data_IF_626393150186
#
_entry.id   IF_626393150186
#
_cell.length_a   1.000
_cell.length_b   1.000
_cell.length_c   1.000
_cell.angle_alpha   90.00
_cell.angle_beta   90.00
_cell.angle_gamma   90.00
#
_symmetry.space_group_name_H-M   'P 1'
#
loop_
_entity.id
_entity.type
_entity.pdbx_description
1 polymer ?
#
# COMPACT_ATOMS: atom_id res chain seq x y z
N UNK A 1 17.81 20.49 -3.88
CA UNK A 1 17.51 18.67 -3.74
C UNK A 1 17.37 17.68 -2.66
N UNK A 2 18.11 18.28 -1.34
CA UNK A 2 18.28 17.43 -0.35
C UNK A 2 17.13 16.52 -0.03
N UNK A 3 15.75 17.33 0.12
CA UNK A 3 14.35 16.58 0.68
C UNK A 3 14.26 15.41 -0.23
N UNK A 4 14.10 15.44 -1.29
CA UNK A 4 13.63 14.65 -2.58
C UNK A 4 14.51 13.19 -2.65
N UNK A 5 15.99 13.23 -2.26
CA UNK A 5 16.69 12.36 -2.25
C UNK A 5 16.37 11.63 -0.98
N UNK A 6 15.90 12.21 0.08
CA UNK A 6 15.49 11.47 1.84
C UNK A 6 14.50 11.20 1.69
N UNK A 7 13.13 11.40 0.62
CA UNK A 7 12.06 10.77 0.32
C UNK A 7 11.96 9.59 -0.46
N UNK A 8 12.94 9.57 -0.96
CA UNK A 8 13.78 8.12 -1.76
C UNK A 8 14.50 7.10 -0.91
N UNK A 9 15.10 7.69 -0.28
CA UNK A 9 15.77 6.91 0.94
C UNK A 9 15.07 6.24 1.69
N UNK A 10 14.10 7.31 2.53
CA UNK A 10 12.98 6.31 3.31
C UNK A 10 12.11 5.72 2.62
N UNK A 11 11.29 5.33 1.42
CA UNK A 11 10.78 5.02 0.75
C UNK A 11 11.25 3.40 0.12
N UNK A 12 12.88 3.44 -0.03
CA UNK A 12 13.25 2.28 -0.18
C UNK A 12 13.87 1.10 1.33
N UNK A 13 14.01 1.86 2.28
CA UNK A 13 14.26 1.57 3.65
C UNK A 13 12.84 0.61 4.40
N UNK A 14 11.69 1.69 3.71
CA UNK A 14 10.43 1.37 4.19
C UNK A 14 10.04 -0.20 3.40
N UNK A 15 10.15 0.32 2.32
CA UNK A 15 10.08 -1.18 0.97
C UNK A 15 10.62 -2.19 1.44
N UNK A 16 12.24 -2.37 2.05
CA UNK A 16 12.82 -2.83 2.36
C UNK A 16 12.22 -3.78 3.61
N UNK A 17 12.13 -2.97 4.59
CA UNK A 17 11.77 -3.60 5.77
C UNK A 17 10.39 -4.20 6.20
N UNK A 18 8.98 -3.61 5.14
CA UNK A 18 7.65 -4.00 5.28
C UNK A 18 7.59 -5.02 4.56
N UNK A 19 8.39 -5.05 3.46
CA UNK A 19 7.98 -6.27 2.19
C UNK A 19 8.92 -6.85 1.94
N UNK A 20 9.79 -6.76 3.08
CA UNK A 20 11.63 -7.92 3.09
C UNK A 20 11.41 -8.35 1.70
N UNK A 21 11.64 -7.47 0.66
CA UNK A 21 12.47 -8.32 -0.52
C UNK A 21 11.17 -8.94 -1.61
N UNK A 22 10.28 -8.84 -1.23
CA UNK A 22 9.20 -9.70 -1.65
C UNK A 22 7.76 -8.41 -2.84
N UNK A 23 8.57 -7.35 -2.89
CA UNK A 23 7.76 -6.35 -3.39
C UNK A 23 7.25 -6.79 -4.91
N UNK A 24 6.23 -7.12 -5.52
CA UNK A 24 5.98 -7.04 -6.75
C UNK A 24 5.78 -5.70 -7.47
N UNK A 25 5.97 -5.81 -8.86
CA UNK A 25 5.90 -4.43 -9.44
C UNK A 25 4.74 -4.02 -9.98
N UNK A 26 3.69 -5.45 -9.82
CA UNK A 26 1.90 -4.92 -10.22
C UNK A 26 1.15 -4.60 -9.01
N UNK A 27 1.69 -4.02 -8.24
CA UNK A 27 1.01 -3.88 -6.51
C UNK A 27 2.24 -2.04 -6.66
N UNK A 28 3.60 -1.70 -7.38
CA UNK A 28 3.72 -0.62 -7.26
C UNK A 28 3.54 0.31 -6.74
N UNK A 29 1.83 0.91 -7.83
CA UNK A 29 1.07 2.77 -7.76
C UNK A 29 0.83 1.84 -6.20
N UNK A 30 0.15 0.87 -5.86
CA UNK A 30 -0.56 0.79 -4.02
C UNK A 30 0.44 1.20 -3.05
N UNK A 31 1.75 0.47 -3.20
CA UNK A 31 2.84 0.87 -2.32
C UNK A 31 3.25 2.09 -2.24
N UNK A 32 3.28 3.05 -3.23
CA UNK A 32 3.72 4.45 -3.41
C UNK A 32 2.51 4.95 -2.40
N UNK A 33 0.96 4.74 -2.91
CA UNK A 33 0.00 5.26 -1.94
C UNK A 33 -0.07 5.08 -0.75
N UNK A 34 0.70 3.83 0.06
CA UNK A 34 0.21 3.33 1.27
C UNK A 34 1.92 4.29 1.92
N UNK A 35 2.94 4.46 1.20
CA UNK A 35 3.99 4.97 1.69
C UNK A 35 3.58 6.52 1.78
N UNK A 36 3.06 7.32 1.09
CA UNK A 36 2.34 8.59 0.99
C UNK A 36 1.28 8.83 2.41
N UNK A 37 0.71 7.45 2.63
CA UNK A 37 -0.37 7.62 3.88
C UNK A 37 0.53 7.91 4.72
N UNK A 38 1.44 6.81 4.96
CA UNK A 38 2.45 6.67 6.60
C UNK A 38 3.02 7.87 6.78
N UNK A 39 3.82 8.50 5.93
CA UNK A 39 4.57 9.43 5.34
C UNK A 39 3.75 10.58 6.44
N UNK A 40 2.59 11.14 5.75
CA UNK A 40 2.19 12.18 6.22
C UNK A 40 1.25 12.07 7.21
N UNK A 41 0.74 10.72 7.81
CA UNK A 41 0.34 10.41 8.73
C UNK A 41 1.16 10.98 10.38
N UNK A 42 2.93 10.68 10.23
CA UNK A 42 3.70 11.09 10.78
C UNK A 42 3.43 12.57 11.40
N UNK A 43 3.61 13.11 10.92
CA UNK A 43 3.81 14.70 11.00
C UNK A 43 2.00 15.18 11.11
N UNK A 44 1.20 14.40 10.61
CA UNK A 44 -0.46 15.07 11.01
C UNK A 44 -1.09 15.54 12.74
N UNK A 45 -1.11 16.58 12.92
CA UNK A 45 -1.82 16.98 13.78
C UNK A 45 -2.99 16.12 14.06
N UNK A 46 -4.38 15.52 13.41
CA UNK A 46 -5.34 15.00 13.74
C UNK A 46 -5.22 13.81 13.98
N UNK A 47 -4.18 12.63 13.96
CA UNK A 47 -4.15 10.94 13.98
C UNK A 47 -5.03 10.73 14.40
N UNK A 48 -5.84 10.81 15.18
CA UNK A 48 -7.19 10.16 15.81
C UNK A 48 -8.27 10.46 14.80
N UNK A 49 -8.21 11.31 13.98
CA UNK A 49 -9.14 11.38 12.77
C UNK A 49 -9.40 10.45 11.72
N UNK A 50 -8.29 9.58 12.03
CA UNK A 50 -8.12 8.17 10.53
C UNK A 50 -9.19 7.47 10.55
N UNK A 51 -9.69 7.08 11.51
CA UNK A 51 -10.84 6.05 11.21
C UNK A 51 -12.07 6.49 10.78
N UNK A 52 -12.63 8.57 11.09
CA UNK A 52 -13.72 9.37 10.14
C UNK A 52 -12.79 9.13 8.82
N UNK A 53 -11.68 9.68 8.52
CA UNK A 53 -11.40 9.96 6.91
C UNK A 53 -11.83 8.70 6.44
N UNK A 54 -11.75 7.75 6.77
CA UNK A 54 -11.63 6.31 6.03
C UNK A 54 -13.53 5.86 5.91
N UNK A 55 -13.68 6.10 7.03
CA UNK A 55 -15.29 6.47 6.81
C UNK A 55 -15.88 7.44 5.78
N UNK A 56 -15.42 8.60 5.78
CA UNK A 56 -15.81 9.30 4.92
C UNK A 56 -15.55 9.00 3.26
N UNK A 57 -14.59 8.31 2.97
CA UNK A 57 -14.05 7.57 1.86
C UNK A 57 -14.74 6.45 1.20
N UNK A 58 -15.30 6.11 2.58
CA UNK A 58 -16.08 4.96 2.14
C UNK A 58 -17.52 5.17 1.70
N UNK A 59 -18.21 6.03 2.43
CA UNK A 59 -19.79 7.08 1.99
C UNK A 59 -19.41 7.41 0.62
N UNK A 60 -18.27 8.53 0.64
CA UNK A 60 -18.22 9.51 -1.14
C UNK A 60 -17.76 8.21 -1.96
N UNK A 61 -17.45 7.24 -1.70
CA UNK A 61 -16.33 6.41 -3.24
C UNK A 61 -17.53 5.89 -3.34
N UNK A 62 -17.42 5.25 -4.38
CA UNK A 62 -18.07 4.29 -5.23
C UNK A 62 -17.67 2.63 -4.57
N UNK A 63 -18.97 1.88 -4.49
CA UNK A 63 -18.68 0.55 -3.86
C UNK A 63 -17.14 0.12 -4.55
N UNK A 64 -16.44 -0.65 -3.99
CA UNK A 64 -14.90 -1.22 -4.19
C UNK A 64 -15.78 -3.23 -4.06
N UNK A 65 -16.05 -4.10 -4.59
CA UNK A 65 -16.31 -5.04 -4.17
C UNK A 65 -14.96 -5.81 -4.29
N UNK A 66 -15.01 -7.23 -3.63
CA UNK A 66 -13.73 -7.92 -3.19
C UNK A 66 -13.03 -8.04 -4.91
N UNK A 67 -13.71 -8.56 -5.64
CA UNK A 67 -13.49 -8.62 -7.37
C UNK A 67 -13.16 -8.01 -7.62
N UNK A 68 -12.98 -7.00 -7.82
CA UNK A 68 -12.46 -5.91 -8.21
C UNK A 68 -11.71 -5.05 -7.13
N UNK A 69 -11.09 -5.42 -6.04
CA UNK A 69 -9.91 -5.00 -5.02
C UNK A 69 -8.94 -5.96 -5.32
N UNK A 70 -9.25 -7.53 -5.19
CA UNK A 70 -8.04 -8.26 -5.48
C UNK A 70 -6.96 -8.38 -7.07
N UNK A 71 -6.14 -7.98 -6.77
CA UNK A 71 -5.29 -8.06 -7.96
C UNK A 71 -5.14 -9.60 -8.40
N UNK A 72 -5.49 -10.93 -9.21
CA UNK A 72 -4.73 -11.92 -9.06
C UNK A 72 -3.32 -12.16 -9.69
N UNK A 73 -2.67 -11.55 -9.34
CA UNK A 73 -0.86 -11.37 -9.67
C UNK A 73 0.11 -12.35 -9.71
N UNK A 74 -0.24 -13.30 -8.47
CA UNK A 74 0.71 -14.53 -8.47
C UNK A 74 -0.05 -15.55 -8.91
N UNK A 75 -1.59 -15.99 -9.38
CA UNK A 75 -2.18 -17.09 -10.31
C UNK A 75 -2.37 -18.07 -9.57
N UNK A 76 -3.28 -18.90 -9.91
CA UNK A 76 -2.89 -20.41 -8.84
C UNK A 76 -2.31 -20.84 -9.09
N UNK A 77 -1.76 -21.46 -7.82
CA UNK A 77 -0.25 -21.84 -7.93
C UNK A 77 -0.57 -23.28 -8.42
N UNK A 78 -0.04 -23.57 -9.69
CA UNK A 78 -0.20 -25.34 -9.65
C UNK A 78 0.00 -26.30 -8.61
N UNK A 79 -1.09 -27.06 -8.05
CA UNK A 79 -0.95 -27.87 -7.25
C UNK A 79 -0.75 -29.66 -8.33
N UNK A 80 0.94 -29.63 -8.21
CA UNK A 80 1.30 -30.78 -8.98
C UNK A 80 1.48 -31.83 -7.34
N UNK A 81 0.35 -32.34 -7.60
CA UNK A 81 0.06 -33.53 -6.78
C UNK A 81 1.02 -34.46 -7.56
N UNK A 82 1.94 -34.95 -7.64
CA UNK A 82 2.12 -36.59 -8.01
C UNK A 82 1.98 -37.70 -6.90
N UNK A 83 0.94 -37.67 -7.20
CA UNK A 83 0.32 -39.60 -6.60
C UNK A 83 1.08 -40.25 -7.38
#
# INVERSE_FOLDING_TARGET
MKLAHLAVSLLKRWLLGTHQGAASHEHLAYYLDEFVFRFNRRSSTHRGLLFLRLLQNSVLGEPLPYKKMVKHVRGPKSLNHNI
#
